data_IF_440125136401
#
_entry.id   IF_440125136401
#
_cell.length_a   1.000
_cell.length_b   1.000
_cell.length_c   1.000
_cell.angle_alpha   90.00
_cell.angle_beta   90.00
_cell.angle_gamma   90.00
#
_symmetry.space_group_name_H-M   'P 1'
#
loop_
_entity.id
_entity.type
_entity.pdbx_description
1 polymer ?
#
# COMPACT_ATOMS: atom_id res chain seq x y z
N UNK A 1 -9.63 -5.64 12.29
CA UNK A 1 -9.22 -4.90 11.28
C UNK A 1 -10.01 -3.92 10.86
N UNK A 2 -9.53 -2.30 10.83
CA UNK A 2 -9.95 -1.80 9.90
C UNK A 2 -10.04 -2.26 8.04
N UNK A 3 -11.00 -1.48 7.44
CA UNK A 3 -11.17 -1.62 6.17
C UNK A 3 -10.17 -0.93 5.13
N UNK A 4 -9.55 -0.14 5.66
CA UNK A 4 -8.28 0.94 5.24
C UNK A 4 -6.87 0.50 5.41
N UNK A 5 -7.25 -0.67 6.15
CA UNK A 5 -5.85 -1.83 6.37
C UNK A 5 -5.61 -2.35 5.21
N UNK A 6 -4.19 -1.95 4.20
CA UNK A 6 -3.99 -2.93 3.15
C UNK A 6 -3.62 -4.30 3.55
N UNK A 7 -3.00 -4.93 2.33
CA UNK A 7 -2.68 -6.61 2.69
C UNK A 7 -1.41 -6.75 3.51
N UNK A 8 -1.05 -5.30 3.17
CA UNK A 8 0.76 -5.22 4.42
C UNK A 8 0.66 -5.03 5.82
N UNK A 9 -0.97 -4.37 6.02
CA UNK A 9 -0.74 -4.11 7.05
C UNK A 9 -0.79 -2.35 7.17
N UNK A 10 -0.06 -1.86 6.39
CA UNK A 10 -0.25 -0.28 6.18
C UNK A 10 -1.24 0.43 5.83
N UNK A 11 -1.52 1.32 6.68
CA UNK A 11 -3.07 2.21 6.77
C UNK A 11 -3.39 2.88 5.40
N UNK A 12 -3.87 2.99 4.95
CA UNK A 12 -4.26 3.46 3.91
C UNK A 12 -4.71 5.01 4.31
N UNK A 13 -5.71 5.34 4.96
CA UNK A 13 -5.74 6.41 5.62
C UNK A 13 -5.00 7.50 5.77
N UNK A 14 -3.21 7.02 6.02
CA UNK A 14 -2.36 7.82 6.32
C UNK A 14 -1.49 8.19 4.99
N UNK A 15 -1.78 7.37 3.99
CA UNK A 15 -1.47 7.35 2.71
C UNK A 15 -1.42 8.50 2.12
N UNK A 16 -0.37 9.65 1.52
CA UNK A 16 -0.42 10.75 0.44
C UNK A 16 -1.24 10.36 -0.90
N UNK A 17 -0.69 9.37 -1.82
CA UNK A 17 -1.56 9.12 -2.75
C UNK A 17 -3.21 8.35 -2.66
N UNK A 18 -3.72 8.34 -1.42
CA UNK A 18 -4.93 7.72 -0.93
C UNK A 18 -5.47 9.58 -0.84
N UNK A 19 -4.65 10.08 0.03
CA UNK A 19 -5.64 11.34 0.82
C UNK A 19 -5.86 12.49 -0.61
N UNK A 20 -4.59 11.99 -1.24
CA UNK A 20 -4.55 12.92 -2.61
C UNK A 20 -6.23 12.70 -3.17
N UNK A 21 -6.12 11.44 -3.86
CA UNK A 21 -7.25 11.00 -4.37
C UNK A 21 -8.98 11.45 -4.13
N UNK A 22 -9.14 10.94 -2.44
CA UNK A 22 -10.08 11.41 -2.14
C UNK A 22 -10.45 12.69 -1.79
N UNK A 23 -9.72 13.67 -1.87
CA UNK A 23 -9.62 15.18 -1.78
C UNK A 23 -9.20 15.82 -2.75
N UNK A 24 -8.94 14.96 -3.97
CA UNK A 24 -8.64 15.57 -5.42
C UNK A 24 -7.47 17.10 -5.52
N UNK A 25 -6.51 16.39 -4.51
CA UNK A 25 -4.86 17.42 -4.42
C UNK A 25 -4.51 17.41 -5.17
N UNK A 26 -4.66 18.16 -5.93
CA UNK A 26 -3.16 18.42 -7.21
C UNK A 26 -1.93 18.65 -6.11
N UNK A 27 -1.57 19.12 -5.42
CA UNK A 27 -0.69 19.96 -4.88
C UNK A 27 0.40 18.78 -4.12
N UNK A 28 -0.58 18.17 -3.39
CA UNK A 28 -0.44 16.66 -2.51
C UNK A 28 0.32 15.34 -3.32
N UNK A 29 -0.39 15.42 -4.93
CA UNK A 29 0.13 14.46 -5.74
C UNK A 29 1.32 14.77 -6.48
N UNK A 30 1.76 16.05 -6.78
CA UNK A 30 2.83 16.60 -7.24
C UNK A 30 3.99 16.43 -6.19
N UNK A 31 3.60 16.36 -4.57
CA UNK A 31 4.67 16.79 -3.80
C UNK A 31 5.25 15.03 -3.68
N UNK A 32 4.07 14.20 -3.69
CA UNK A 32 4.45 12.54 -3.60
C UNK A 32 5.12 12.01 -4.71
N UNK A 33 4.77 12.50 -5.81
CA UNK A 33 5.30 12.20 -6.87
C UNK A 33 6.81 12.30 -7.13
N UNK A 34 7.19 13.37 -6.78
CA UNK A 34 8.61 14.35 -6.81
C UNK A 34 8.91 13.36 -5.76
N UNK A 35 8.66 12.84 -4.43
CA UNK A 35 9.58 12.29 -3.32
C UNK A 35 9.48 10.82 -4.15
N UNK A 36 8.80 9.74 -4.55
CA UNK A 36 8.27 8.66 -4.78
C UNK A 36 9.59 9.02 -5.55
N UNK A 37 9.15 9.37 -7.12
CA UNK A 37 10.64 9.64 -8.27
C UNK A 37 12.15 9.35 -7.77
N UNK A 38 12.17 10.15 -6.89
CA UNK A 38 13.82 10.22 -5.82
C UNK A 38 13.85 9.01 -5.15
N UNK A 39 12.95 8.90 -4.57
CA UNK A 39 13.19 7.35 -3.75
C UNK A 39 13.62 6.12 -4.58
N UNK A 40 12.99 6.23 -5.67
CA UNK A 40 12.71 4.96 -6.22
C UNK A 40 13.60 4.85 -7.83
N UNK A 41 14.32 6.40 -8.10
CA UNK A 41 14.91 6.43 -9.39
C UNK A 41 14.35 6.25 -10.70
N UNK A 42 12.83 7.10 -10.54
CA UNK A 42 11.82 6.45 -11.69
C UNK A 42 10.89 7.35 -12.03
N UNK A 43 10.63 7.29 -13.32
CA UNK A 43 9.74 8.88 -13.34
C UNK A 43 8.00 8.51 -13.38
N UNK A 44 8.15 9.28 -12.20
CA UNK A 44 6.74 9.06 -11.42
C UNK A 44 6.42 10.30 -11.38
N UNK A 45 4.90 10.67 -12.33
CA UNK A 45 4.36 11.46 -12.45
C UNK A 45 2.81 11.76 -11.57
N UNK A 46 2.73 13.57 -11.58
CA UNK A 46 1.69 13.64 -10.94
C UNK A 46 0.54 12.42 -11.08
N UNK A 47 -0.13 12.42 -12.11
CA UNK A 47 -1.69 11.97 -12.76
C UNK A 47 -0.95 10.05 -12.27
N UNK A 48 0.13 9.49 -11.83
CA UNK A 48 0.26 8.60 -11.48
C UNK A 48 -0.17 8.31 -10.41
N UNK A 49 -0.47 9.33 -9.27
CA UNK A 49 -1.12 9.71 -8.21
C UNK A 49 -2.42 9.13 -7.75
N UNK A 50 -2.87 8.23 -8.46
CA UNK A 50 -4.22 7.43 -7.93
C UNK A 50 -4.89 6.38 -7.27
N UNK A 51 -5.06 6.44 -5.73
CA UNK A 51 -5.24 5.42 -5.29
C UNK A 51 -5.98 5.41 -4.54
N UNK A 52 -7.57 4.50 -4.00
CA UNK A 52 -8.50 4.58 -3.30
C UNK A 52 -8.30 2.92 -2.47
N UNK A 53 -7.05 2.38 -2.66
CA UNK A 53 -6.81 1.71 -1.39
C UNK A 53 -6.36 0.05 -1.96
N UNK A 54 -5.57 -0.68 -1.92
CA UNK A 54 -5.21 -1.59 -1.91
C UNK A 54 -6.34 -2.76 -2.43
N UNK A 55 -7.18 -3.21 -1.38
CA UNK A 55 -8.09 -4.06 -0.70
C UNK A 55 -9.59 -3.17 -1.74
N UNK A 56 -9.55 -2.36 -2.49
CA UNK A 56 -10.66 -1.53 -2.46
C UNK A 56 -11.01 -1.62 -3.89
N UNK A 57 -11.86 -1.83 -4.44
CA UNK A 57 -12.24 -1.76 -5.70
C UNK A 57 -12.03 -0.89 -6.70
N UNK A 58 -11.46 0.56 -6.34
CA UNK A 58 -11.04 1.76 -6.95
C UNK A 58 -9.76 1.63 -7.40
N UNK A 59 -9.67 3.08 -8.07
CA UNK A 59 -8.02 3.49 -8.76
C UNK A 59 -6.91 3.07 -7.41
N UNK A 60 -5.64 2.59 -8.61
CA UNK A 60 -4.69 1.92 -7.69
C UNK A 60 -3.65 2.75 -8.22
N UNK A 61 -2.25 2.73 -7.71
CA UNK A 61 -1.22 3.66 -8.08
C UNK A 61 -0.59 2.29 -9.04
N UNK A 62 0.15 2.32 -10.10
CA UNK A 62 0.67 1.24 -10.98
C UNK A 62 1.24 0.06 -10.31
N UNK A 63 1.90 0.73 -9.34
CA UNK A 63 2.85 -0.47 -8.20
C UNK A 63 2.03 -1.05 -7.72
N UNK A 64 1.29 -0.92 -7.24
CA UNK A 64 0.17 -1.31 -5.82
C UNK A 64 -0.68 -2.37 -7.33
N UNK A 65 -0.95 -2.10 -8.03
CA UNK A 65 -1.83 -2.59 -9.30
C UNK A 65 -0.84 -3.68 -9.61
N UNK A 66 0.07 -3.73 -10.30
CA UNK A 66 0.96 -4.33 -11.31
C UNK A 66 2.06 -5.20 -10.46
N UNK A 67 3.00 -4.40 -9.43
CA UNK A 67 4.10 -4.74 -9.29
C UNK A 67 3.93 -5.60 -8.04
N UNK A 68 3.36 -4.77 -6.74
CA UNK A 68 3.18 -5.64 -5.55
C UNK A 68 3.06 -6.70 -5.29
N UNK A 69 4.12 -7.35 -5.03
CA UNK A 69 4.47 -9.05 -4.94
C UNK A 69 3.53 -9.13 -3.43
N UNK A 70 3.35 -8.28 -2.35
CA UNK A 70 2.72 -8.59 -1.13
C UNK A 70 1.24 -8.62 -1.60
N UNK A 71 0.42 -7.82 -2.60
CA UNK A 71 -0.82 -7.87 -2.73
C UNK A 71 -1.16 -9.17 -3.82
N UNK A 72 -0.05 -9.31 -5.15
CA UNK A 72 -0.26 -10.68 -5.75
C UNK A 72 -0.13 -11.74 -5.07
N UNK A 73 1.09 -11.99 -3.31
CA UNK A 73 0.70 -12.82 -3.16
C UNK A 73 -0.62 -13.13 -2.70
N UNK A 74 -0.78 -12.62 -1.88
CA UNK A 74 -2.50 -12.52 -0.65
C UNK A 74 -3.77 -12.27 -1.95
N UNK A 75 -3.92 -12.15 -2.92
CA UNK A 75 -4.93 -12.06 -3.91
C UNK A 75 -4.94 -13.36 -4.03
N UNK A 76 -3.55 -14.44 -4.73
CA UNK A 76 -3.40 -15.54 -4.79
C UNK A 76 -4.04 -16.84 -3.87
N UNK A 77 -3.53 -16.20 -2.66
CA UNK A 77 -3.54 -16.94 -1.62
C UNK A 77 -5.37 -17.08 -1.23
N UNK A 78 -6.10 -15.82 -1.60
CA UNK A 78 -7.44 -15.37 -1.29
C UNK A 78 -7.27 -14.99 0.15
N UNK A 79 -6.47 -14.44 0.89
CA UNK A 79 -6.73 -13.98 2.06
C UNK A 79 -7.53 -12.41 2.21
N UNK A 80 -7.72 -12.13 3.18
CA UNK A 80 -7.89 -10.98 3.16
C UNK A 80 -6.80 -9.79 3.53
N UNK A 81 -5.63 -10.37 4.47
CA UNK A 81 -4.66 -9.11 4.59
C UNK A 81 -3.60 -10.20 4.70
N UNK A 82 -2.07 -9.96 5.05
CA UNK A 82 -1.43 -10.85 5.54
C UNK A 82 -1.28 -11.33 6.65
N UNK A 83 -2.02 -10.73 7.29
CA UNK A 83 -2.68 -11.09 9.01
C UNK A 83 -3.74 -12.34 8.83
N UNK A 84 -3.92 -13.00 7.96
CA UNK A 84 -4.67 -14.24 8.15
C UNK A 84 -3.87 -15.61 7.71
N UNK A 85 -2.41 -15.15 7.60
CA UNK A 85 -1.60 -15.85 6.70
C UNK A 85 -0.71 -16.32 7.70
N UNK A 86 -1.05 -18.17 8.07
CA UNK A 86 -0.46 -18.57 9.04
C UNK A 86 0.91 -18.20 8.97
N UNK A 87 2.20 -17.89 8.17
CA UNK A 87 3.20 -17.64 7.95
C UNK A 87 3.91 -16.49 8.04
N UNK A 88 2.58 -15.80 8.62
CA UNK A 88 2.95 -13.98 8.95
C UNK A 88 4.43 -14.04 9.67
N UNK A 89 4.82 -14.33 10.69
CA UNK A 89 5.64 -14.16 11.87
C UNK A 89 7.07 -14.53 10.64
N UNK A 90 7.02 -15.13 10.08
CA UNK A 90 8.43 -15.29 9.11
C UNK A 90 8.14 -15.04 7.48
N UNK A 91 7.25 -14.52 7.39
CA UNK A 91 7.14 -14.11 6.05
C UNK A 91 8.04 -13.37 4.72
N UNK A 92 9.05 -13.70 4.30
CA UNK A 92 10.03 -12.79 3.54
C UNK A 92 9.20 -11.36 2.86
N UNK A 93 7.74 -11.91 1.97
CA UNK A 93 7.59 -11.18 1.16
C UNK A 93 6.94 -10.05 1.78
N UNK A 94 6.23 -10.09 3.45
CA UNK A 94 5.67 -9.20 3.80
C UNK A 94 6.91 -8.44 4.97
N UNK A 95 7.49 -9.40 5.33
CA UNK A 95 8.61 -9.04 6.20
C UNK A 95 9.07 -7.50 6.21
N UNK A 96 9.89 -6.90 4.53
CA UNK A 96 10.28 -5.69 5.09
C UNK A 96 9.34 -4.38 5.31
N UNK A 97 7.91 -4.88 5.22
CA UNK A 97 7.14 -3.74 5.46
C UNK A 97 7.18 -3.53 7.04
N UNK A 98 7.04 -5.03 7.38
CA UNK A 98 6.68 -5.15 9.35
C UNK A 98 8.37 -4.85 9.83
N UNK A 99 9.27 -4.79 9.22
CA UNK A 99 10.86 -4.50 9.75
C UNK A 99 10.73 -2.88 10.28
N UNK A 100 9.81 -2.10 8.96
CA UNK A 100 10.34 -0.90 8.32
C UNK A 100 8.92 0.06 9.03
N UNK A 101 7.86 -0.73 9.58
CA UNK A 101 7.12 -0.17 9.91
C UNK A 101 6.19 -0.75 10.95
N UNK A 102 6.68 -1.11 12.36
CA UNK A 102 5.68 -1.83 13.27
C UNK A 102 4.27 -2.02 13.54
N UNK A 103 3.91 -0.78 13.16
CA UNK A 103 2.51 -0.77 13.55
C UNK A 103 1.70 -1.37 12.02
N UNK A 104 2.39 -1.75 11.34
CA UNK A 104 1.73 -2.52 10.47
C UNK A 104 0.96 -4.15 10.64
N UNK A 105 2.76 -4.50 11.54
CA UNK A 105 2.01 -5.99 12.36
C UNK A 105 0.62 -5.60 13.03
N UNK A 106 0.67 -4.61 13.80
CA UNK A 106 -0.34 -4.58 14.78
C UNK A 106 -1.55 -4.40 14.28
N UNK A 107 -1.66 -3.39 12.92
CA UNK A 107 -2.54 -3.50 12.11
C UNK A 107 -3.15 -4.48 11.67
N UNK A 108 -1.89 -5.83 10.90
CA UNK A 108 -2.38 -7.02 10.63
C UNK A 108 -3.12 -8.20 11.75
N UNK A 109 -2.69 -7.71 12.98
CA UNK A 109 -3.02 -8.56 14.30
C UNK A 109 -3.99 -8.46 14.73
N UNK A 110 -4.74 -6.92 14.75
CA UNK A 110 -6.14 -6.66 15.36
C UNK A 110 -6.27 -5.97 16.28
#
# INVERSE_FOLDING_TARGET
>A
MKDMIGYCGLDCEKCDAYIATVNDDQALREKTAKLWAELNNAPILPEHINCEGCRMNGAKTVFCDSLCGIRKCALNKGVSTCGDCPDLETCPTVGAILENNPAALDNLKG
#
